data_IF_407760881523
#
_entry.id   IF_407760881523
#
_cell.length_a   1.000
_cell.length_b   1.000
_cell.length_c   1.000
_cell.angle_alpha   90.00
_cell.angle_beta   90.00
_cell.angle_gamma   90.00
#
_symmetry.space_group_name_H-M   'P 1'
#
loop_
_entity.id
_entity.type
_entity.pdbx_description
1 polymer ?
#
# COMPACT_ATOMS: atom_id res chain seq x y z
N UNK A 1 -7.42 10.47 2.96
CA UNK A 1 -6.56 9.09 2.51
C UNK A 1 -8.04 8.14 2.53
N UNK A 2 -8.05 7.35 1.04
CA UNK A 2 -8.68 6.76 0.34
C UNK A 2 -8.34 5.13 0.47
N UNK A 3 -9.00 4.59 1.75
CA UNK A 3 -9.09 3.17 2.22
C UNK A 3 -9.48 2.60 1.18
N UNK A 4 -7.91 1.10 1.33
CA UNK A 4 -8.22 -0.30 0.03
C UNK A 4 -8.99 -0.92 1.07
N UNK A 5 -8.39 -1.34 2.58
CA UNK A 5 -8.76 -2.06 2.79
C UNK A 5 -8.46 -2.49 4.40
N UNK A 6 -9.01 -3.08 5.02
CA UNK A 6 -8.45 -3.26 6.24
C UNK A 6 -8.72 -4.74 6.40
N UNK A 7 -7.24 -5.32 6.93
CA UNK A 7 -6.82 -6.64 7.14
C UNK A 7 -6.08 -6.80 8.60
N UNK A 8 -6.46 -8.00 9.65
CA UNK A 8 -5.37 -8.21 10.36
C UNK A 8 -4.82 -7.26 11.13
N UNK A 9 -5.79 -5.89 11.78
CA UNK A 9 -5.37 -5.26 12.59
C UNK A 9 -4.61 -3.94 11.36
N UNK A 10 -4.39 -3.92 9.99
CA UNK A 10 -3.42 -3.16 9.52
C UNK A 10 -4.46 -2.59 8.66
N UNK A 11 -4.32 -0.84 8.58
CA UNK A 11 -5.40 -0.33 7.18
C UNK A 11 -4.29 0.00 6.14
N UNK A 12 -5.09 -0.98 4.72
CA UNK A 12 -4.07 -0.08 3.26
C UNK A 12 -4.84 0.82 2.93
N UNK A 13 -4.05 1.38 2.11
CA UNK A 13 -4.54 3.02 1.83
C UNK A 13 -3.51 3.71 0.37
N UNK A 14 -3.90 4.60 0.27
CA UNK A 14 -3.09 5.82 -0.92
C UNK A 14 -3.58 7.00 -0.21
N UNK A 15 -2.38 8.33 -0.50
CA UNK A 15 -2.35 9.38 0.14
C UNK A 15 -3.60 10.11 -1.20
N UNK A 16 -4.59 11.25 -0.81
CA UNK A 16 -4.82 12.42 -1.92
C UNK A 16 -4.07 12.66 -2.59
N UNK A 17 -2.73 13.23 -1.83
CA UNK A 17 -2.00 13.65 -2.77
C UNK A 17 -0.63 12.99 -2.80
N UNK A 18 -0.54 12.66 -4.15
CA UNK A 18 0.79 11.46 -4.57
C UNK A 18 1.84 12.15 -5.54
N UNK A 19 1.76 14.11 -4.93
CA UNK A 19 2.79 14.69 -5.47
C UNK A 19 2.51 15.08 -6.90
N UNK A 20 3.45 15.85 -7.59
CA UNK A 20 3.40 16.13 -8.59
C UNK A 20 5.18 16.58 -9.37
N UNK A 21 5.04 15.38 -10.39
CA UNK A 21 4.79 14.80 -10.96
C UNK A 21 3.93 13.19 -10.17
N UNK A 22 2.98 12.56 -10.10
CA UNK A 22 2.27 11.57 -9.37
C UNK A 22 3.28 10.41 -9.25
N UNK A 23 3.62 9.58 -8.03
CA UNK A 23 4.15 8.47 -7.86
C UNK A 23 3.79 7.32 -8.66
N UNK A 24 4.34 6.30 -9.13
CA UNK A 24 4.07 5.11 -9.33
C UNK A 24 2.67 4.08 -8.80
N UNK A 25 2.23 3.20 -8.66
CA UNK A 25 0.98 2.68 -8.34
C UNK A 25 1.64 2.00 -7.06
N UNK A 26 1.22 2.17 -5.68
CA UNK A 26 1.67 1.63 -4.63
C UNK A 26 0.60 1.95 -3.39
N UNK A 27 1.34 1.54 -2.49
CA UNK A 27 -0.16 1.02 -1.25
C UNK A 27 0.93 1.39 0.00
N UNK A 28 0.09 1.98 1.16
CA UNK A 28 0.56 2.42 2.62
C UNK A 28 -0.36 1.72 3.06
N UNK A 29 0.54 0.69 4.54
CA UNK A 29 -0.09 0.03 4.95
C UNK A 29 0.69 0.36 6.25
N UNK A 30 -0.89 0.42 7.75
CA UNK A 30 -0.78 1.02 8.40
C UNK A 30 -0.78 0.00 9.70
N UNK A 31 -0.55 0.36 10.90
CA UNK A 31 -0.82 -0.32 12.16
C UNK A 31 -0.44 0.83 13.34
N UNK A 32 -0.93 0.58 14.74
CA UNK A 32 -0.62 1.95 15.88
C UNK A 32 1.12 1.72 15.56
N UNK A 33 1.42 2.85 16.06
CA UNK A 33 2.70 2.80 16.02
C UNK A 33 3.31 3.16 14.82
N UNK A 34 3.45 2.16 13.68
CA UNK A 34 4.54 1.69 12.34
C UNK A 34 3.45 1.48 11.16
N UNK A 35 4.11 2.15 10.47
CA UNK A 35 3.72 1.86 8.56
C UNK A 35 4.74 1.44 7.80
N UNK A 36 4.23 1.12 6.54
CA UNK A 36 5.21 0.70 5.84
C UNK A 36 4.64 1.42 4.03
N UNK A 37 5.33 1.72 3.21
CA UNK A 37 4.80 1.85 2.06
C UNK A 37 5.39 0.12 0.61
N UNK A 38 4.73 0.02 0.12
CA UNK A 38 4.92 -1.16 -0.75
C UNK A 38 4.83 -0.55 -2.65
N UNK A 39 5.68 -0.52 -3.24
CA UNK A 39 5.42 -0.56 -4.90
C UNK A 39 4.70 -1.70 -5.51
N UNK A 40 4.03 -1.62 -5.91
CA UNK A 40 3.04 -2.69 -6.84
C UNK A 40 3.74 -3.04 -7.93
N UNK A 41 4.54 -2.67 -8.82
CA UNK A 41 5.16 -2.86 -10.10
C UNK A 41 6.73 -2.14 -9.98
N UNK A 42 7.26 -3.57 -10.66
CA UNK A 42 7.25 -4.90 -11.61
C UNK A 42 6.79 -5.94 -10.88
N UNK A 43 6.92 -5.91 -9.45
CA UNK A 43 6.22 -7.17 -7.84
C UNK A 43 6.61 -6.06 -6.93
N UNK A 44 5.70 -6.91 -5.95
CA UNK A 44 5.47 -6.17 -4.57
C UNK A 44 7.01 -5.99 -3.87
N UNK A 45 7.19 -4.48 -3.76
CA UNK A 45 8.34 -4.46 -2.83
C UNK A 45 8.31 -3.23 -2.06
N UNK A 46 8.87 -3.55 -0.89
CA UNK A 46 9.20 -2.24 0.24
C UNK A 46 9.84 -1.34 -0.41
N UNK A 47 8.79 -0.49 -0.39
CA UNK A 47 9.64 1.13 -0.29
C UNK A 47 10.46 1.51 0.62
N UNK A 48 9.29 1.62 1.91
CA UNK A 48 9.49 2.48 3.28
C UNK A 48 9.51 1.29 4.30
N UNK A 49 10.02 1.61 5.64
CA UNK A 49 9.68 0.62 6.57
C UNK A 49 9.73 1.91 7.97
N UNK A 50 8.81 1.61 8.64
CA UNK A 50 8.70 2.45 9.89
C UNK A 50 8.32 1.80 11.18
N UNK A 51 8.85 1.00 11.44
CA UNK A 51 8.45 -0.04 12.61
C UNK A 51 8.25 -1.27 12.47
N UNK A 52 7.82 -1.63 11.31
CA UNK A 52 7.22 -3.12 10.68
C UNK A 52 8.57 -4.13 10.76
N UNK A 53 8.12 -4.96 11.55
CA UNK A 53 8.99 -6.18 12.00
C UNK A 53 9.47 -6.95 10.42
N UNK A 54 10.63 -7.66 9.82
CA UNK A 54 10.78 -8.48 8.49
C UNK A 54 9.72 -9.54 8.27
N UNK A 55 9.43 -10.21 10.02
CA UNK A 55 7.69 -11.12 9.47
C UNK A 55 6.74 -10.79 9.18
N UNK A 56 6.46 -9.18 9.27
CA UNK A 56 5.28 -8.47 8.89
C UNK A 56 5.30 -7.99 7.97
N UNK A 57 6.90 -7.89 7.52
CA UNK A 57 6.72 -7.22 5.96
C UNK A 57 6.82 -8.42 4.80
N UNK A 58 7.27 -9.74 5.12
CA UNK A 58 6.66 -10.94 4.16
C UNK A 58 4.81 -11.11 4.39
N UNK A 59 4.88 -10.68 5.66
CA UNK A 59 3.42 -11.38 5.52
C UNK A 59 2.56 -10.40 4.64
N UNK A 60 2.61 -8.88 4.80
CA UNK A 60 2.31 -7.75 4.14
C UNK A 60 2.28 -7.74 2.73
N UNK A 61 3.49 -8.16 2.47
CA UNK A 61 4.31 -8.20 0.54
C UNK A 61 3.21 -9.40 -0.03
N UNK A 62 3.05 -10.57 0.95
CA UNK A 62 2.08 -11.50 0.00
C UNK A 62 0.85 -11.24 -0.40
N UNK A 63 0.42 -10.51 1.23
CA UNK A 63 -1.44 -10.41 1.41
C UNK A 63 -1.66 -9.00 0.38
N UNK A 64 -0.69 -8.12 0.11
CA UNK A 64 -0.48 -7.19 -1.28
C UNK A 64 -0.27 -7.64 -2.72
N UNK A 65 0.19 -8.93 -3.10
CA UNK A 65 0.45 -9.64 -4.13
C UNK A 65 -0.92 -10.64 -4.37
N UNK A 66 -1.37 -10.89 -3.32
CA UNK A 66 -3.08 -11.59 -3.55
C UNK A 66 -4.23 -10.63 -4.32
N UNK A 67 -3.92 -9.36 -3.06
CA UNK A 67 -5.07 -8.62 -3.69
C UNK A 67 -4.72 -7.37 -4.80
N UNK A 68 -3.83 -7.42 -5.22
CA UNK A 68 -2.78 -6.92 -6.23
C UNK A 68 -4.01 -6.33 -7.28
N UNK A 69 -4.80 -6.91 -8.10
CA UNK A 69 -5.65 -6.25 -9.00
C UNK A 69 -6.48 -5.54 -8.13
N UNK A 70 -7.62 -5.54 -6.78
CA UNK A 70 -7.68 -4.34 -5.94
C UNK A 70 -7.81 -3.06 -5.78
N UNK A 71 -6.04 -3.36 -5.25
CA UNK A 71 -5.66 -2.03 -5.12
C UNK A 71 -4.82 -1.37 -6.56
N UNK A 72 -5.01 -1.88 -7.22
CA UNK A 72 -4.76 -0.96 -9.25
C UNK A 72 -6.21 -0.63 -9.27
N UNK A 73 -7.30 -1.50 -9.40
CA UNK A 73 -8.33 -0.94 -9.30
C UNK A 73 -8.65 0.70 -8.99
N UNK A 74 -8.83 0.14 -7.71
CA UNK A 74 -9.50 1.24 -6.56
C UNK A 74 -8.29 2.54 -6.74
N UNK A 75 -6.84 2.54 -6.92
CA UNK A 75 -5.68 3.40 -7.01
C UNK A 75 -6.43 4.26 -8.55
N UNK A 76 -6.62 3.39 -9.49
CA UNK A 76 -6.98 3.75 -10.56
C UNK A 76 -8.53 4.75 -10.95
N UNK A 77 -9.30 4.14 -10.24
CA UNK A 77 -11.06 4.57 -10.19
C UNK A 77 -10.47 5.77 -9.08
N UNK A 78 -9.61 6.34 -8.09
CA UNK A 78 -9.83 7.30 -7.53
C UNK A 78 -8.49 8.67 -8.24
N UNK A 79 -7.74 8.07 -9.08
CA UNK A 79 -6.58 8.89 -9.80
C UNK A 79 -7.03 9.54 -11.14
N UNK A 80 -8.40 8.52 -11.89
CA UNK A 80 -8.49 8.92 -12.87
C UNK A 80 -9.17 10.37 -13.05
N UNK A 81 -9.67 10.99 -12.15
CA UNK A 81 -10.14 12.07 -11.83
C UNK A 81 -9.39 13.64 -12.41
#
# INVERSE_FOLDING_TARGET
MPKVFDWRGYRFHFYSYEGSPREPIHVHVAKPGADAKFWLFPDVRLARNNGMSAREIRLLRSQIADRKAEIVEKWNAFFAE
#
